data_IF_159664281998
#
_entry.id   IF_159664281998
#
_cell.length_a   1.000
_cell.length_b   1.000
_cell.length_c   1.000
_cell.angle_alpha   90.00
_cell.angle_beta   90.00
_cell.angle_gamma   90.00
#
_symmetry.space_group_name_H-M   'P 1'
#
loop_
_entity.id
_entity.type
_entity.pdbx_description
1 polymer ?
#
# COMPACT_ATOMS: atom_id res chain seq x y z
N UNK A 1 16.88 17.74 15.50
CA UNK A 1 15.12 17.81 14.44
C UNK A 1 15.40 16.65 13.57
N UNK A 2 14.52 15.95 14.21
CA UNK A 2 14.75 14.50 13.32
C UNK A 2 13.60 14.68 12.36
N UNK A 3 14.22 13.81 11.26
CA UNK A 3 14.30 14.24 9.86
C UNK A 3 12.27 12.87 9.94
N UNK A 4 12.49 12.54 11.24
CA UNK A 4 10.87 11.54 11.51
C UNK A 4 9.73 12.23 11.09
N UNK A 5 9.39 13.75 11.71
CA UNK A 5 7.90 14.40 11.20
C UNK A 5 7.96 14.78 9.59
N UNK A 6 9.03 14.54 9.32
CA UNK A 6 8.66 14.90 7.60
C UNK A 6 7.85 13.58 6.56
N UNK A 7 8.78 12.21 7.14
CA UNK A 7 8.57 10.97 6.58
C UNK A 7 6.93 10.74 7.29
N UNK A 8 6.27 11.10 8.37
CA UNK A 8 4.89 10.81 8.84
C UNK A 8 4.09 11.71 7.78
N UNK A 9 3.87 12.63 7.91
CA UNK A 9 3.16 13.31 7.28
C UNK A 9 2.46 12.60 5.66
N UNK A 10 3.99 12.52 4.60
CA UNK A 10 3.97 12.45 3.44
C UNK A 10 3.38 10.62 3.47
N UNK A 11 3.93 10.05 4.70
CA UNK A 11 3.10 8.68 4.69
C UNK A 11 1.80 8.34 4.55
N UNK A 12 0.98 9.43 5.98
CA UNK A 12 -0.48 9.61 5.64
C UNK A 12 -1.20 10.19 4.47
N UNK A 13 -0.72 10.87 4.17
CA UNK A 13 -0.94 11.59 2.43
C UNK A 13 -0.87 10.67 1.41
N UNK A 14 -0.43 9.35 1.46
CA UNK A 14 -0.31 8.68 0.87
C UNK A 14 -1.20 7.72 1.12
N UNK A 15 -1.67 7.03 2.43
CA UNK A 15 -2.60 6.07 2.84
C UNK A 15 -3.85 6.78 2.30
N UNK A 16 -3.86 8.29 2.24
CA UNK A 16 -5.45 8.53 1.95
C UNK A 16 -5.47 8.50 0.81
N UNK A 17 -4.71 8.64 -0.56
CA UNK A 17 -4.57 8.56 -1.27
C UNK A 17 -4.80 7.50 -2.01
N UNK A 18 -4.30 6.53 -1.34
CA UNK A 18 -4.17 5.07 -1.46
C UNK A 18 -5.82 4.15 -0.95
N UNK A 19 -5.78 5.02 -0.57
CA UNK A 19 -7.55 4.47 0.42
C UNK A 19 -8.66 4.83 -1.14
N UNK A 20 -8.50 5.88 -1.82
CA UNK A 20 -9.51 7.07 -2.28
C UNK A 20 -9.33 5.88 -3.64
N UNK A 21 -8.27 5.43 -3.88
CA UNK A 21 -7.93 4.49 -5.40
C UNK A 21 -8.47 3.28 -5.21
N UNK A 22 -8.20 2.67 -4.28
CA UNK A 22 -9.13 1.47 -3.82
C UNK A 22 -10.73 1.68 -4.06
N UNK A 23 -10.89 2.61 -3.07
CA UNK A 23 -12.70 2.81 -3.28
C UNK A 23 -12.87 3.02 -4.25
N UNK A 24 -12.36 3.50 -5.31
CA UNK A 24 -12.85 3.94 -6.70
C UNK A 24 -12.62 2.57 -7.65
N UNK A 25 -11.92 1.73 -7.34
CA UNK A 25 -11.65 0.48 -7.71
C UNK A 25 -12.72 -0.75 -7.00
N UNK A 26 -13.49 -0.35 -6.03
CA UNK A 26 -14.61 -1.02 -5.24
C UNK A 26 -15.98 -0.52 -6.43
N UNK A 27 -15.70 0.93 -6.34
CA UNK A 27 -17.19 1.25 -7.29
C UNK A 27 -17.28 0.74 -8.71
N UNK A 28 -15.64 0.59 -9.53
CA UNK A 28 -16.08 0.49 -10.48
C UNK A 28 -16.29 -0.84 -10.65
N UNK A 29 -15.55 -2.08 -9.29
CA UNK A 29 -16.57 -3.86 -9.93
C UNK A 29 -17.74 -3.73 -9.38
N UNK A 30 -18.63 -2.39 -8.82
CA UNK A 30 -19.73 -2.43 -8.69
C UNK A 30 -20.59 -2.39 -10.28
N UNK A 31 -19.55 -1.52 -10.56
CA UNK A 31 -20.46 -0.89 -12.32
C UNK A 31 -20.13 -2.30 -13.46
N UNK A 32 -18.81 -3.04 -12.83
CA UNK A 32 -18.67 -3.90 -13.47
C UNK A 32 -19.47 -5.14 -13.57
N UNK A 33 -20.01 -5.35 -12.21
CA UNK A 33 -21.46 -6.23 -11.97
C UNK A 33 -22.66 -6.30 -12.56
N UNK A 34 -23.00 -4.33 -12.59
CA UNK A 34 -23.98 -4.19 -13.54
C UNK A 34 -24.00 -4.48 -14.82
N UNK A 35 -22.76 -4.06 -15.33
CA UNK A 35 -22.72 -4.18 -17.15
C UNK A 35 -22.78 -5.72 -17.25
N UNK A 36 -21.96 -6.17 -16.63
CA UNK A 36 -21.67 -7.83 -17.42
C UNK A 36 -22.89 -8.93 -16.72
N UNK A 37 -24.27 -8.12 -16.08
CA UNK A 37 -25.67 -8.97 -15.89
C UNK A 37 -26.91 -8.27 -16.56
N UNK A 38 -26.12 -7.12 -18.03
CA UNK A 38 -27.12 -6.44 -18.93
C UNK A 38 -26.78 -7.38 -19.91
N UNK A 39 -27.56 -8.17 -20.60
CA UNK A 39 -27.62 -8.85 -22.15
C UNK A 39 -27.54 -7.78 -23.16
N UNK A 40 -27.77 -6.67 -22.93
CA UNK A 40 -27.62 -5.83 -24.24
C UNK A 40 -26.15 -4.90 -23.96
N UNK A 41 -25.45 -5.66 -22.83
CA UNK A 41 -24.18 -4.27 -22.95
C UNK A 41 -23.49 -4.94 -24.18
N UNK A 42 -23.04 -4.14 -25.23
CA UNK A 42 -21.75 -4.36 -26.42
C UNK A 42 -20.87 -4.66 -26.55
N UNK A 43 -20.12 -5.33 -26.92
CA UNK A 43 -18.61 -5.40 -27.02
C UNK A 43 -17.81 -4.25 -26.51
N UNK A 44 -18.06 -2.81 -27.24
CA UNK A 44 -17.71 -2.20 -26.57
C UNK A 44 -17.49 -1.44 -25.54
N UNK A 45 -18.61 -1.57 -25.07
CA UNK A 45 -18.82 -1.46 -23.43
C UNK A 45 -17.74 -2.23 -22.90
N UNK A 46 -17.77 -3.84 -22.86
CA UNK A 46 -17.31 -4.67 -22.76
C UNK A 46 -16.20 -4.26 -22.59
N UNK A 47 -15.18 -4.03 -23.44
CA UNK A 47 -14.16 -3.71 -23.65
C UNK A 47 -13.64 -2.61 -22.96
N UNK A 48 -14.27 -1.64 -23.01
CA UNK A 48 -13.99 -0.32 -21.85
C UNK A 48 -13.78 -0.35 -20.64
N UNK A 49 -14.82 -1.59 -20.09
CA UNK A 49 -15.01 -2.07 -19.00
C UNK A 49 -13.53 -2.73 -18.28
N UNK A 50 -13.15 -3.74 -19.59
CA UNK A 50 -11.57 -4.39 -18.93
C UNK A 50 -10.36 -3.67 -19.54
N UNK A 51 -10.77 -2.39 -20.04
CA UNK A 51 -9.38 -1.59 -19.36
C UNK A 51 -9.48 -0.89 -17.85
N UNK A 52 -10.91 -0.58 -18.26
CA UNK A 52 -11.16 -0.03 -16.54
C UNK A 52 -10.47 -0.76 -15.57
N UNK A 53 -11.00 -1.96 -15.55
CA UNK A 53 -10.58 -2.70 -14.36
C UNK A 53 -8.76 -3.32 -14.33
N UNK A 54 -8.43 -3.55 -15.80
CA UNK A 54 -6.61 -3.54 -15.73
C UNK A 54 -6.35 -2.33 -15.05
N UNK A 55 -6.33 -1.26 -15.33
CA UNK A 55 -5.82 -0.09 -14.42
C UNK A 55 -6.36 -0.45 -13.31
N UNK A 56 -7.34 -0.66 -12.48
CA UNK A 56 -7.57 -0.82 -11.39
C UNK A 56 -6.85 -1.70 -10.72
N UNK A 57 -6.61 -2.80 -11.25
CA UNK A 57 -5.72 -3.87 -10.88
C UNK A 57 -4.41 -3.54 -10.77
N UNK A 58 -3.80 -2.53 -11.60
CA UNK A 58 -2.62 -2.32 -11.47
C UNK A 58 -2.24 -1.26 -10.68
N UNK A 59 -2.83 -0.41 -10.38
CA UNK A 59 -3.20 0.62 -9.23
C UNK A 59 -3.19 -0.04 -7.66
N UNK A 60 -3.96 -1.65 -7.97
CA UNK A 60 -4.07 -2.10 -6.34
C UNK A 60 -2.58 -2.75 -6.15
N UNK A 61 -1.83 -3.00 -6.99
CA UNK A 61 -0.67 -3.72 -6.85
C UNK A 61 0.50 -3.25 -6.52
N UNK A 62 0.61 -1.67 -7.47
CA UNK A 62 1.26 -0.69 -6.63
C UNK A 62 1.07 0.03 -5.28
N UNK A 63 0.05 0.17 -4.85
CA UNK A 63 -0.62 0.18 -3.47
C UNK A 63 -0.38 -0.93 -2.76
N UNK A 64 -0.92 -2.00 -3.16
CA UNK A 64 0.37 -3.07 -1.88
C UNK A 64 1.81 -3.11 -2.42
N UNK A 65 2.31 -3.19 -3.07
CA UNK A 65 4.38 -3.03 -2.67
C UNK A 65 4.89 -1.73 -2.42
N UNK A 66 3.79 -0.04 -2.22
CA UNK A 66 4.07 0.89 -1.30
C UNK A 66 3.97 0.33 0.33
N UNK A 67 2.79 -0.24 0.63
CA UNK A 67 2.79 -0.79 1.84
C UNK A 67 3.50 -1.69 2.35
N UNK A 68 4.01 -2.92 1.64
CA UNK A 68 5.00 -4.16 1.93
C UNK A 68 6.11 -3.21 2.08
N UNK A 69 6.66 -1.84 1.65
CA UNK A 69 8.02 -1.17 1.70
C UNK A 69 8.17 -0.76 2.99
N UNK A 70 6.90 -0.41 3.33
CA UNK A 70 6.52 0.56 4.77
C UNK A 70 6.72 -0.17 5.60
N UNK A 71 6.37 -1.68 5.97
CA UNK A 71 6.48 -2.33 7.00
C UNK A 71 7.98 -2.70 7.48
N UNK A 72 8.65 -2.29 8.87
CA UNK A 72 9.04 -2.95 9.06
C UNK A 72 9.64 -4.19 9.04
N UNK A 73 11.26 -4.35 8.46
CA UNK A 73 11.27 -5.83 7.97
C UNK A 73 11.59 -6.42 9.33
N UNK A 74 11.22 -7.55 9.27
CA UNK A 74 11.05 -8.38 10.52
C UNK A 74 11.83 -8.80 11.19
N UNK A 75 13.41 -8.69 10.80
CA UNK A 75 15.04 -8.63 11.03
C UNK A 75 15.49 -8.13 11.46
N UNK A 76 15.22 -7.40 12.42
CA UNK A 76 15.78 -6.16 13.88
C UNK A 76 15.42 -6.40 14.73
N UNK A 77 15.41 -8.05 15.33
CA UNK A 77 15.42 -7.71 16.81
C UNK A 77 16.53 -8.58 16.89
N UNK A 78 18.04 -7.51 17.06
CA UNK A 78 19.20 -7.57 16.92
C UNK A 78 19.40 -7.14 18.36
N UNK A 79 19.56 -8.01 19.60
CA UNK A 79 19.76 -7.87 20.69
C UNK A 79 20.77 -6.77 20.61
N UNK A 80 21.43 -6.11 21.03
CA UNK A 80 22.55 -5.56 22.03
C UNK A 80 22.00 -5.27 23.41
N UNK A 81 22.32 -6.90 23.57
CA UNK A 81 22.98 -7.03 25.06
C UNK A 81 23.76 -5.93 25.66
N UNK A 82 23.92 -5.90 26.83
CA UNK A 82 24.64 -5.08 27.08
C UNK A 82 25.62 -5.82 27.74
N UNK A 83 27.35 -5.39 26.51
CA UNK A 83 28.25 -5.71 27.01
C UNK A 83 29.27 -5.44 28.61
N UNK A 84 28.77 -6.01 29.70
CA UNK A 84 29.43 -5.55 30.54
C UNK A 84 30.98 -5.87 30.25
N UNK A 85 31.47 -4.80 30.02
CA UNK A 85 33.17 -4.43 30.39
C UNK A 85 33.52 -4.27 31.55
N UNK A 86 33.52 -4.95 32.67
CA UNK A 86 34.37 -4.74 33.88
C UNK A 86 35.31 -4.39 33.47
N UNK A 87 35.77 -2.87 33.97
CA UNK A 87 37.43 -2.62 34.32
C UNK A 87 37.24 -1.34 35.65
N UNK A 88 37.28 -1.96 36.57
CA UNK A 88 38.12 -1.16 38.15
C UNK A 88 38.97 -2.49 38.24
N UNK A 89 39.82 -2.26 39.40
CA UNK A 89 40.22 -1.41 39.47
C UNK A 89 41.97 -1.01 39.10
N UNK A 90 42.68 0.39 39.62
CA UNK A 90 44.19 0.29 39.69
C UNK A 90 44.73 1.26 40.39
N UNK A 91 45.31 0.75 41.22
CA UNK A 91 45.28 1.52 42.99
C UNK A 91 45.91 2.89 42.57
#
# INVERSE_FOLDING_TARGET
MSDADGTGYLSQLADEMEAVQLQMGAELIGHARLLLRDRKADAQELRYLSDRLIEALQDALRIAESRGGRLPGSGEREGDGPTQTSKGPNE
#
